data_IF_371879714436
#
_entry.id   IF_371879714436
#
_cell.length_a   1.000
_cell.length_b   1.000
_cell.length_c   1.000
_cell.angle_alpha   90.00
_cell.angle_beta   90.00
_cell.angle_gamma   90.00
#
_symmetry.space_group_name_H-M   'P 1'
#
loop_
_entity.id
_entity.type
_entity.pdbx_description
1 polymer ?
#
# COMPACT_ATOMS: atom_id res chain seq x y z
N UNK A 1 3.02 -12.10 -6.00
CA UNK A 1 3.86 -11.13 -5.44
C UNK A 1 4.02 -9.58 -6.08
N UNK A 2 4.89 -8.69 -5.24
CA UNK A 2 4.60 -7.71 -5.63
C UNK A 2 5.54 -7.14 -7.24
N UNK A 3 4.90 -6.28 -7.85
CA UNK A 3 5.49 -5.71 -9.41
C UNK A 3 6.86 -4.68 -8.67
N UNK A 4 7.65 -4.67 -9.81
CA UNK A 4 8.73 -3.48 -10.10
C UNK A 4 8.20 -2.83 -9.67
N UNK A 5 9.13 -1.77 -8.74
CA UNK A 5 8.87 -0.59 -8.10
C UNK A 5 8.07 -0.57 -6.81
N UNK A 6 7.33 -1.69 -6.32
CA UNK A 6 6.89 -1.81 -5.35
C UNK A 6 7.17 -3.04 -4.17
N UNK A 7 6.98 -2.56 -3.39
CA UNK A 7 7.25 -3.81 -1.54
C UNK A 7 6.15 -3.79 -0.95
N UNK A 8 6.17 -5.13 -0.51
CA UNK A 8 5.40 -5.96 0.29
C UNK A 8 5.20 -5.04 1.58
N UNK A 9 3.61 -4.98 1.83
CA UNK A 9 3.30 -4.56 3.67
C UNK A 9 1.96 -5.25 3.40
N UNK A 10 2.55 -6.01 5.09
CA UNK A 10 1.30 -6.87 6.17
C UNK A 10 0.72 -5.98 6.77
N UNK A 11 -0.97 -5.88 6.43
CA UNK A 11 -2.10 -4.81 7.36
C UNK A 11 -1.71 -5.27 8.39
N UNK A 12 -1.61 -4.60 9.69
CA UNK A 12 -1.72 -4.54 10.41
C UNK A 12 -3.29 -4.50 11.21
N UNK A 13 -3.13 -4.96 12.89
CA UNK A 13 -4.33 -4.17 13.68
C UNK A 13 -4.70 -2.85 12.97
N UNK A 14 -5.74 -2.32 13.00
CA UNK A 14 -6.26 -0.86 12.85
C UNK A 14 -5.48 -0.01 11.69
N UNK A 15 -5.15 -0.58 10.72
CA UNK A 15 -4.62 0.25 9.52
C UNK A 15 -5.83 0.93 8.59
N UNK A 16 -5.62 1.25 7.90
CA UNK A 16 -6.11 1.90 6.83
C UNK A 16 -5.50 2.08 5.43
N UNK A 17 -5.81 2.03 4.26
CA UNK A 17 -5.52 2.44 3.45
C UNK A 17 -4.66 4.15 3.49
N UNK A 18 -5.76 4.54 4.34
CA UNK A 18 -5.30 6.35 4.24
C UNK A 18 -3.67 6.50 5.05
N UNK A 19 -4.07 5.54 6.28
CA UNK A 19 -2.71 5.29 7.43
C UNK A 19 -1.85 4.50 6.76
N UNK A 20 -1.51 3.77 6.01
CA UNK A 20 -0.32 3.47 5.38
C UNK A 20 -0.13 4.31 4.33
N UNK A 21 -0.53 4.94 3.53
CA UNK A 21 -0.48 5.64 2.35
C UNK A 21 0.38 6.88 2.97
N UNK A 22 -0.20 7.25 3.90
CA UNK A 22 0.56 8.55 4.70
C UNK A 22 1.47 8.00 5.38
N UNK A 23 2.38 6.78 5.94
CA UNK A 23 3.36 6.28 6.43
C UNK A 23 4.02 5.97 5.33
N UNK A 24 3.99 5.46 4.36
CA UNK A 24 4.90 5.40 3.04
C UNK A 24 5.32 6.93 1.81
N UNK A 25 4.36 7.85 2.41
CA UNK A 25 4.43 9.13 1.74
C UNK A 25 3.95 8.97 -0.12
N UNK A 26 2.72 8.08 0.01
CA UNK A 26 2.14 8.22 -1.26
C UNK A 26 0.79 8.03 -1.06
N UNK A 27 0.02 7.72 -1.77
CA UNK A 27 -1.59 8.13 -2.08
C UNK A 27 -2.11 6.32 -1.87
N UNK A 28 -3.55 7.09 -1.36
CA UNK A 28 -4.16 5.76 -1.42
C UNK A 28 -4.65 5.00 -2.88
N UNK A 29 -4.81 6.35 -3.83
CA UNK A 29 -4.95 5.60 -5.57
C UNK A 29 -3.69 5.20 -6.13
N UNK A 30 -2.56 5.47 -5.57
CA UNK A 30 -0.86 4.81 -6.22
C UNK A 30 -1.01 3.19 -5.15
N UNK A 31 -1.82 3.40 -3.88
CA UNK A 31 -1.92 2.06 -3.55
C UNK A 31 -2.92 1.11 -4.18
N UNK A 32 -3.97 2.04 -4.55
CA UNK A 32 -5.16 1.39 -5.44
C UNK A 32 -4.84 0.22 -6.97
N UNK A 33 -3.89 1.14 -7.17
CA UNK A 33 -3.36 1.22 -8.88
C UNK A 33 -2.16 -0.04 -9.09
N UNK A 34 -1.98 -0.02 -7.75
CA UNK A 34 -1.16 -1.73 -8.12
C UNK A 34 -1.00 -2.69 -7.17
N UNK A 35 -2.73 -2.47 -6.70
CA UNK A 35 -3.72 -4.11 -5.80
C UNK A 35 -4.76 -3.86 -6.89
N UNK A 36 -4.55 -4.12 -8.05
CA UNK A 36 -6.09 -4.43 -8.55
C UNK A 36 -7.12 -5.41 -7.64
N UNK A 37 -8.28 -5.05 -7.54
CA UNK A 37 -8.79 -6.56 -7.07
C UNK A 37 -9.09 -5.99 -5.05
N UNK A 38 -7.92 -5.55 -5.02
CA UNK A 38 -8.18 -4.76 -3.42
C UNK A 38 -9.75 -4.31 -3.08
N UNK A 39 -10.53 -3.96 -1.90
CA UNK A 39 -11.41 -3.36 -1.25
C UNK A 39 -10.97 -2.86 -0.43
N UNK A 40 -11.17 -1.20 -0.64
CA UNK A 40 -10.31 -0.04 0.54
C UNK A 40 -11.22 -0.21 1.61
N UNK A 41 -12.31 -0.82 1.74
CA UNK A 41 -13.24 -0.43 3.05
C UNK A 41 -13.19 -2.06 3.94
N UNK A 42 -12.48 -2.91 3.40
CA UNK A 42 -12.80 -4.56 3.88
C UNK A 42 -11.18 -4.91 3.67
N UNK A 43 -10.32 -4.20 4.21
CA UNK A 43 -8.31 -4.48 4.76
C UNK A 43 -8.49 -5.72 5.91
N UNK A 44 -7.93 -6.34 5.63
CA UNK A 44 -8.05 -7.94 6.88
C UNK A 44 -6.45 -7.99 7.21
N UNK A 45 -6.33 -8.21 8.72
CA UNK A 45 -5.08 -7.74 9.25
C UNK A 45 -4.70 -9.34 8.59
N UNK A 46 -3.34 -9.06 8.64
CA UNK A 46 -2.30 -10.24 7.71
C UNK A 46 -2.75 -9.83 6.55
N UNK A 47 -3.71 -9.29 5.61
CA UNK A 47 -3.21 -8.94 4.16
C UNK A 47 -2.24 -8.19 3.68
N UNK A 48 -1.78 -9.05 2.57
CA UNK A 48 -0.45 -8.22 2.01
C UNK A 48 -0.47 -7.43 0.92
N UNK A 49 -0.32 -6.27 1.12
CA UNK A 49 -0.74 -5.42 -0.27
C UNK A 49 0.86 -4.91 -0.53
N UNK A 50 0.72 -4.27 -1.92
CA UNK A 50 1.93 -3.97 -2.09
C UNK A 50 2.23 -2.09 -2.07
N UNK A 51 2.78 -1.83 -1.95
CA UNK A 51 3.07 -0.25 -1.54
C UNK A 51 4.25 0.18 -2.96
N UNK A 52 3.57 1.11 -3.77
CA UNK A 52 4.58 2.15 -4.45
C UNK A 52 6.16 2.52 -3.89
N UNK A 53 7.28 2.76 -4.39
CA UNK A 53 8.03 3.33 -4.03
C UNK A 53 7.87 4.83 -4.78
N UNK A 54 7.99 5.80 -3.61
CA UNK A 54 8.03 7.05 -4.30
C UNK A 54 8.98 7.40 -4.41
N UNK A 55 9.39 8.46 -5.59
CA UNK A 55 10.35 8.78 -5.57
C UNK A 55 11.32 9.59 -4.98
N UNK A 56 10.55 10.23 -3.80
CA UNK A 56 11.36 11.06 -2.50
C UNK A 56 12.64 10.05 -1.98
N UNK A 57 12.85 8.37 -2.77
CA UNK A 57 13.94 7.54 -2.33
C UNK A 57 15.28 8.18 -2.62
N UNK A 58 15.23 8.60 -3.97
CA UNK A 58 15.89 8.91 -5.15
C UNK A 58 16.20 10.18 -5.38
N UNK A 59 16.04 11.09 -4.53
CA UNK A 59 15.99 12.87 -3.98
C UNK A 59 17.22 12.97 -3.26
#
# INVERSE_FOLDING_TARGET
MCPMGTFAHTVRYRETLWVIARKYNTTVNAILAVNPGIDPYNLRIGQIICIPMTNNFFR
#
